data_IF_482039409059
#
_entry.id   IF_482039409059
#
_cell.length_a   1.000
_cell.length_b   1.000
_cell.length_c   1.000
_cell.angle_alpha   90.00
_cell.angle_beta   90.00
_cell.angle_gamma   90.00
#
_symmetry.space_group_name_H-M   'P 1'
#
loop_
_entity.id
_entity.type
_entity.pdbx_description
1 polymer ?
#
# COMPACT_ATOMS: atom_id res chain seq x y z
N UNK A 1 -9.39 22.87 70.00
CA UNK A 1 -7.82 22.86 69.25
C UNK A 1 -8.24 22.37 67.71
N UNK A 2 -8.15 23.81 66.92
CA UNK A 2 -8.53 23.83 65.74
C UNK A 2 -7.94 23.46 64.63
N UNK A 3 -7.90 22.50 64.19
CA UNK A 3 -6.78 22.07 62.60
C UNK A 3 -7.28 23.33 61.66
N UNK A 4 -5.76 24.11 61.80
CA UNK A 4 -6.11 24.97 60.55
C UNK A 4 -5.68 24.20 59.08
N UNK A 5 -6.81 24.06 58.25
CA UNK A 5 -6.83 24.03 57.04
C UNK A 5 -6.24 24.63 56.34
N UNK A 6 -4.84 23.83 55.71
CA UNK A 6 -4.05 24.31 54.70
C UNK A 6 -4.83 24.37 53.27
N UNK A 7 -5.34 26.35 53.53
CA UNK A 7 -5.25 27.02 52.11
C UNK A 7 -4.19 26.83 50.92
N UNK A 8 -4.32 25.64 50.18
CA UNK A 8 -3.69 25.38 48.57
C UNK A 8 -4.07 27.04 48.12
N UNK A 9 -3.29 28.27 47.68
CA UNK A 9 -3.35 29.33 46.89
C UNK A 9 -3.87 28.79 45.65
N UNK A 10 -4.92 29.50 45.39
CA UNK A 10 -6.11 29.26 44.10
C UNK A 10 -5.39 29.34 42.56
N UNK A 11 -4.48 30.21 42.96
CA UNK A 11 -3.83 31.01 41.79
C UNK A 11 -2.46 29.48 41.45
N UNK A 12 -2.10 28.92 42.29
CA UNK A 12 -1.13 27.73 41.79
C UNK A 12 -1.87 26.64 41.21
N UNK A 13 -3.32 26.68 41.87
CA UNK A 13 -4.37 25.44 41.13
C UNK A 13 -4.28 25.43 39.66
N UNK A 14 -4.72 26.94 39.46
CA UNK A 14 -5.16 27.34 37.89
C UNK A 14 -3.86 27.04 36.98
N UNK A 15 -2.86 27.24 37.61
CA UNK A 15 -1.58 27.32 36.65
C UNK A 15 -1.58 26.14 36.22
N UNK A 16 -1.13 25.22 37.64
CA UNK A 16 -1.70 23.38 37.11
C UNK A 16 -2.55 22.76 36.12
N UNK A 17 -3.45 23.23 36.01
CA UNK A 17 -4.79 22.86 35.63
C UNK A 17 -4.74 23.52 34.00
N UNK A 18 -3.83 24.61 34.09
CA UNK A 18 -3.45 25.47 32.43
C UNK A 18 -2.64 24.59 31.74
N UNK A 19 -1.62 23.80 32.66
CA UNK A 19 -0.82 23.00 32.13
C UNK A 19 -1.19 21.42 32.09
N UNK A 20 -1.57 20.90 32.39
CA UNK A 20 -2.58 19.77 32.27
C UNK A 20 -3.19 19.76 30.74
N UNK A 21 -3.40 20.80 29.92
CA UNK A 21 -4.35 21.10 28.85
C UNK A 21 -3.55 20.77 27.59
N UNK A 22 -2.34 21.20 27.55
CA UNK A 22 -1.35 20.79 26.36
C UNK A 22 -1.05 19.91 26.37
N UNK A 23 -1.44 18.37 26.84
CA UNK A 23 -0.68 17.42 27.04
C UNK A 23 -1.51 16.25 25.43
N UNK A 24 -2.86 16.76 24.77
CA UNK A 24 -3.55 15.73 24.33
C UNK A 24 -3.21 15.86 22.76
N UNK A 25 -1.75 16.03 22.63
CA UNK A 25 -1.83 15.90 20.80
C UNK A 25 -1.69 14.12 20.98
N UNK A 26 -2.52 13.59 21.03
CA UNK A 26 -2.59 12.25 20.22
C UNK A 26 -2.60 12.39 18.81
N UNK A 27 -1.31 12.24 18.66
CA UNK A 27 -0.76 11.83 16.97
C UNK A 27 -1.09 10.78 16.48
N UNK A 28 -2.37 10.52 16.04
CA UNK A 28 -3.12 9.15 15.62
C UNK A 28 -2.08 9.18 14.19
N UNK A 29 -1.14 8.16 14.43
CA UNK A 29 -0.37 7.21 13.37
C UNK A 29 -0.68 5.77 13.85
N UNK A 30 -2.43 5.74 14.36
CA UNK A 30 -2.72 4.17 14.64
C UNK A 30 -2.58 3.41 13.50
N UNK A 31 -2.16 2.01 13.61
CA UNK A 31 -2.23 1.48 12.44
C UNK A 31 -3.43 1.22 11.81
N UNK A 32 -4.14 1.86 10.51
CA UNK A 32 -5.25 2.00 10.26
C UNK A 32 -5.52 0.37 9.02
N UNK A 33 -6.21 -0.53 9.94
CA UNK A 33 -7.10 -1.47 9.13
C UNK A 33 -8.14 -1.03 8.47
N UNK A 34 -8.48 -0.88 7.07
CA UNK A 34 -9.22 -0.32 6.48
C UNK A 34 -10.35 -1.38 5.80
N UNK A 35 -11.56 -1.44 5.68
CA UNK A 35 -12.34 -2.49 4.82
C UNK A 35 -11.78 -2.56 3.35
N UNK A 36 -11.89 -4.13 2.86
CA UNK A 36 -11.19 -4.41 2.29
C UNK A 36 -11.77 -5.85 1.54
N UNK A 37 -10.97 -6.22 0.70
CA UNK A 37 -11.13 -7.64 0.22
C UNK A 37 -10.25 -8.77 -0.19
N UNK A 38 -9.72 -9.56 0.08
CA UNK A 38 -8.89 -11.01 -0.81
C UNK A 38 -9.82 -12.07 -1.40
N UNK A 39 -9.27 -12.64 -2.79
CA UNK A 39 -9.27 -13.60 -3.38
C UNK A 39 -8.30 -14.52 -3.13
N UNK A 40 -8.44 -15.38 -2.19
CA UNK A 40 -7.22 -16.60 -1.91
C UNK A 40 -6.88 -17.51 -2.87
N UNK A 41 -6.08 -17.89 -3.06
CA UNK A 41 -5.61 -19.28 -4.35
C UNK A 41 -6.58 -20.48 -4.50
N UNK A 42 -7.60 -20.61 -3.22
CA UNK A 42 -8.16 -21.32 -4.57
C UNK A 42 -9.50 -20.57 -5.08
N UNK A 43 -9.92 -19.56 -5.06
CA UNK A 43 -10.89 -18.24 -5.65
C UNK A 43 -11.82 -18.07 -4.19
N UNK A 44 -11.37 -18.68 -3.26
CA UNK A 44 -12.66 -18.02 -2.30
C UNK A 44 -12.47 -16.06 -2.04
N UNK A 45 -13.84 -15.42 -2.12
CA UNK A 45 -13.58 -14.26 -1.75
C UNK A 45 -14.20 -13.81 -0.58
N UNK A 46 -12.75 -13.07 0.00
CA UNK A 46 -13.22 -13.04 1.53
C UNK A 46 -13.23 -11.32 2.02
N UNK A 47 -14.49 -11.16 2.31
CA UNK A 47 -14.23 -9.53 2.94
C UNK A 47 -13.78 -9.28 4.52
N UNK A 48 -12.53 -8.49 4.07
CA UNK A 48 -11.62 -8.65 5.36
C UNK A 48 -11.18 -6.88 5.33
N UNK A 49 -10.68 -6.72 6.51
CA UNK A 49 -9.79 -5.39 7.05
C UNK A 49 -7.95 -5.32 6.95
N UNK A 50 -7.48 -4.52 5.21
CA UNK A 50 -6.39 -4.64 5.47
C UNK A 50 -5.94 -3.06 5.64
N UNK A 51 -4.47 -3.71 6.15
CA UNK A 51 -3.83 -2.26 6.53
C UNK A 51 -3.38 -1.85 5.69
N UNK A 52 -3.46 -0.53 6.12
CA UNK A 52 -3.21 0.80 4.90
C UNK A 52 -1.61 1.40 5.37
N UNK A 53 -1.08 0.63 4.76
CA UNK A 53 0.14 1.05 4.82
C UNK A 53 0.82 2.27 3.59
N UNK A 54 -0.26 3.18 3.00
CA UNK A 54 0.39 4.21 1.94
C UNK A 54 0.78 3.75 1.15
N UNK A 55 1.34 2.31 0.48
CA UNK A 55 2.12 2.15 -0.53
C UNK A 55 2.52 3.10 -1.67
N UNK A 56 3.48 2.95 -1.72
CA UNK A 56 4.25 4.47 -2.54
C UNK A 56 5.20 3.10 -3.67
N UNK A 57 5.03 1.89 -3.37
CA UNK A 57 5.50 0.99 -4.53
C UNK A 57 4.49 -0.15 -4.79
N UNK A 58 4.57 -0.79 -5.61
CA UNK A 58 3.92 -2.04 -5.38
C UNK A 58 4.38 -2.82 -4.09
N UNK A 59 3.64 -3.73 -2.99
CA UNK A 59 3.50 -4.51 -2.22
C UNK A 59 4.22 -6.10 -2.74
N UNK A 60 4.81 -6.81 -1.80
CA UNK A 60 5.41 -7.83 -1.92
C UNK A 60 4.39 -8.86 -1.22
N UNK A 61 3.77 -7.85 -0.15
CA UNK A 61 3.46 -8.76 1.02
C UNK A 61 2.24 -7.80 1.31
N UNK A 62 1.39 -8.17 1.81
CA UNK A 62 0.31 -6.99 2.89
C UNK A 62 -0.02 -7.95 4.28
N UNK A 63 -0.52 -7.05 5.06
CA UNK A 63 -1.21 -7.50 6.45
C UNK A 63 -2.82 -7.33 6.31
N UNK A 64 -3.54 -8.25 6.66
CA UNK A 64 -4.96 -8.27 6.44
C UNK A 64 -5.34 -9.48 8.08
N UNK A 65 -6.91 -9.10 8.48
CA UNK A 65 -7.85 -9.68 9.27
C UNK A 65 -8.90 -9.92 8.80
N UNK A 66 -9.44 -10.84 9.37
CA UNK A 66 -10.89 -11.54 8.98
C UNK A 66 -11.94 -10.73 9.21
N UNK A 67 -11.70 -9.86 10.85
CA UNK A 67 -12.30 -9.08 11.60
C UNK A 67 -11.72 -8.40 12.74
N UNK A 68 -12.09 -7.80 12.92
CA UNK A 68 -11.62 -6.62 14.05
C UNK A 68 -10.95 -7.66 15.30
N UNK A 69 -11.47 -8.30 15.64
CA UNK A 69 -11.16 -9.29 16.69
C UNK A 69 -10.00 -10.28 16.42
N UNK A 70 -10.22 -10.70 14.68
CA UNK A 70 -8.80 -11.55 14.32
C UNK A 70 -7.64 -11.28 14.47
N UNK A 71 -6.58 -12.66 14.38
CA UNK A 71 -5.24 -12.53 14.47
C UNK A 71 -4.61 -11.79 12.67
N UNK A 72 -3.48 -10.78 12.71
CA UNK A 72 -3.06 -10.77 11.44
C UNK A 72 -2.95 -11.89 10.70
N UNK A 73 -3.03 -11.54 9.24
CA UNK A 73 -3.05 -12.71 8.54
C UNK A 73 -2.11 -11.95 7.44
N UNK A 74 -1.13 -12.82 6.67
CA UNK A 74 -0.11 -12.23 5.69
C UNK A 74 -0.62 -12.59 4.07
N UNK A 75 -1.00 -11.53 3.08
CA UNK A 75 -1.47 -11.95 2.05
C UNK A 75 -0.22 -12.01 1.15
N UNK A 76 0.51 -12.77 0.28
CA UNK A 76 1.41 -12.94 -0.29
C UNK A 76 1.24 -13.79 -1.70
N UNK A 77 1.89 -13.69 -2.67
CA UNK A 77 1.97 -13.85 -4.06
C UNK A 77 1.09 -15.53 -4.27
N UNK A 78 1.57 -16.41 -2.82
CA UNK A 78 1.31 -17.70 -3.06
C UNK A 78 0.04 -18.12 -1.71
N UNK A 79 -0.50 -17.64 -1.20
CA UNK A 79 -1.79 -17.09 -0.54
C UNK A 79 -2.91 -16.26 -1.08
N UNK A 80 -2.75 -15.69 -2.21
CA UNK A 80 -4.49 -14.82 -2.69
C UNK A 80 -4.02 -14.57 -4.12
N UNK A 81 -5.05 -14.03 -4.81
CA UNK A 81 -4.63 -14.00 -6.36
C UNK A 81 -4.57 -12.42 -6.48
N UNK A 82 -5.98 -11.80 -5.66
CA UNK A 82 -6.29 -10.58 -6.08
C UNK A 82 -6.19 -9.87 -4.46
N UNK A 83 -6.33 -8.50 -4.45
CA UNK A 83 -7.03 -7.89 -3.05
C UNK A 83 -7.21 -6.43 -3.32
N UNK A 84 -8.55 -5.88 -3.09
CA UNK A 84 -8.90 -4.67 -2.63
C UNK A 84 -8.86 -3.84 -1.35
N UNK A 85 -8.50 -2.56 -1.54
CA UNK A 85 -8.11 -1.90 -0.24
C UNK A 85 -9.34 -0.56 -0.02
N UNK A 86 -10.30 -0.81 0.17
CA UNK A 86 -12.06 -0.12 0.54
C UNK A 86 -11.98 -0.11 -1.51
N UNK A 87 -12.66 1.67 -1.79
CA UNK A 87 -12.64 1.43 -2.96
C UNK A 87 -11.61 2.41 -4.31
N UNK A 88 -10.67 2.22 -3.33
CA UNK A 88 -9.30 2.91 -4.38
C UNK A 88 -8.09 2.06 -4.47
N UNK A 89 -8.20 0.93 -4.69
CA UNK A 89 -7.36 0.62 -4.63
C UNK A 89 -7.11 -1.00 -4.95
N UNK A 90 -7.07 -1.98 -6.11
CA UNK A 90 -7.14 -2.91 -6.36
C UNK A 90 -5.32 -3.35 -6.87
N UNK A 91 -5.57 -5.03 -6.65
CA UNK A 91 -4.14 -5.42 -7.08
C UNK A 91 -4.39 -6.97 -7.55
N UNK A 92 -3.79 -7.16 -8.20
CA UNK A 92 -3.76 -8.37 -8.93
C UNK A 92 -2.48 -8.53 -9.19
N UNK A 93 -2.09 -10.65 -8.71
CA UNK A 93 -0.73 -10.99 -9.20
C UNK A 93 -1.01 -11.82 -10.59
N UNK A 94 -0.02 -11.03 -11.40
CA UNK A 94 0.69 -11.37 -12.83
C UNK A 94 1.83 -12.20 -12.86
N UNK A 95 2.02 -13.21 -13.97
CA UNK A 95 2.93 -13.43 -14.60
C UNK A 95 3.70 -12.55 -15.66
N UNK A 96 4.59 -11.59 -15.79
CA UNK A 96 5.00 -10.67 -16.92
C UNK A 96 6.25 -10.64 -16.76
N UNK A 97 6.92 -10.08 -18.29
CA UNK A 97 8.13 -9.46 -18.57
C UNK A 97 8.22 -8.35 -17.85
N UNK A 98 9.05 -8.19 -17.02
CA UNK A 98 9.56 -6.66 -16.81
C UNK A 98 11.18 -6.02 -17.48
N UNK A 99 10.39 -4.60 -17.78
CA UNK A 99 11.70 -4.40 -18.64
C UNK A 99 12.79 -3.78 -17.83
N UNK A 100 14.37 -4.02 -16.85
CA UNK A 100 14.42 -3.71 -16.19
C UNK A 100 15.39 -2.45 -16.67
N UNK A 101 15.46 -1.77 -17.50
CA UNK A 101 16.18 -0.48 -18.34
C UNK A 101 15.94 0.78 -17.21
N UNK A 102 16.79 1.54 -16.69
CA UNK A 102 16.53 2.32 -15.87
C UNK A 102 15.86 4.02 -16.26
N UNK A 103 15.18 4.40 -15.97
CA UNK A 103 14.17 5.45 -16.37
C UNK A 103 15.33 6.65 -16.30
N UNK A 104 16.19 6.46 -15.44
CA UNK A 104 16.92 7.63 -15.04
C UNK A 104 18.17 8.16 -15.91
N UNK A 105 17.88 9.36 -16.24
CA UNK A 105 18.97 10.08 -17.54
C UNK A 105 19.73 9.85 -16.84
N UNK A 106 20.72 9.69 -15.76
CA UNK A 106 22.08 9.49 -15.33
C UNK A 106 22.35 8.24 -15.82
N UNK A 107 21.34 7.23 -15.75
CA UNK A 107 21.84 5.61 -16.47
C UNK A 107 21.18 4.83 -16.88
N UNK A 108 20.71 5.79 -18.32
CA UNK A 108 20.67 5.25 -19.26
C UNK A 108 22.00 4.96 -20.30
N UNK A 109 21.52 3.37 -21.00
CA UNK A 109 22.13 2.76 -21.88
C UNK A 109 22.31 3.42 -23.35
N UNK A 110 23.20 2.83 -24.12
CA UNK A 110 23.00 2.92 -25.67
C UNK A 110 22.47 1.89 -25.92
N UNK A 111 21.39 0.71 -25.65
CA UNK A 111 21.23 -0.58 -26.12
C UNK A 111 19.24 0.13 -25.78
N UNK A 112 19.40 0.04 -27.13
CA UNK A 112 17.94 0.56 -27.44
C UNK A 112 16.66 -0.57 -27.23
N UNK A 113 17.24 -2.00 -27.23
CA UNK A 113 16.59 -3.25 -26.45
C UNK A 113 15.71 -3.37 -25.54
N UNK A 114 14.80 -3.60 -24.92
CA UNK A 114 14.34 -3.51 -23.43
C UNK A 114 15.05 -4.89 -22.61
N UNK A 115 15.62 -4.80 -21.46
CA UNK A 115 16.02 -6.02 -20.45
C UNK A 115 14.92 -6.80 -19.69
N UNK A 116 14.23 -7.74 -20.20
CA UNK A 116 13.61 -8.67 -19.96
C UNK A 116 13.52 -9.25 -18.74
N UNK A 117 12.83 -9.38 -17.49
CA UNK A 117 13.08 -10.32 -16.36
C UNK A 117 11.73 -10.69 -15.81
N UNK A 118 11.37 -12.18 -16.33
CA UNK A 118 9.97 -12.38 -15.88
C UNK A 118 10.13 -12.59 -14.91
N UNK A 119 8.48 -12.23 -13.63
CA UNK A 119 8.46 -11.87 -12.12
C UNK A 119 6.91 -12.29 -12.05
N UNK A 120 6.79 -12.98 -11.21
CA UNK A 120 4.94 -12.67 -10.56
C UNK A 120 4.70 -11.63 -9.74
N UNK A 121 4.28 -10.93 -9.79
CA UNK A 121 3.98 -9.64 -8.72
C UNK A 121 2.68 -9.38 -8.31
N UNK A 122 2.14 -8.67 -8.02
CA UNK A 122 1.17 -7.55 -7.86
C UNK A 122 1.04 -6.52 -8.18
N UNK A 123 0.35 -6.51 -9.61
CA UNK A 123 0.01 -5.06 -10.19
C UNK A 123 -1.31 -4.26 -9.45
N UNK A 124 -0.87 -2.93 -9.35
CA UNK A 124 -2.07 -2.58 -9.27
C UNK A 124 -3.06 -1.91 -10.67
N UNK A 125 -4.01 -2.09 -10.24
CA UNK A 125 -5.44 -2.29 -11.19
C UNK A 125 -5.56 -0.67 -11.43
N UNK A 126 -5.49 0.24 -12.51
CA UNK A 126 -5.73 1.99 -12.48
C UNK A 126 -6.71 1.96 -13.55
N UNK A 127 -7.07 0.96 -14.48
CA UNK A 127 -8.61 1.17 -15.34
C UNK A 127 -8.83 -0.15 -15.46
N UNK A 128 -10.42 -0.48 -15.05
CA UNK A 128 -11.00 -1.86 -15.49
C UNK A 128 -12.07 -1.84 -16.84
N UNK A 129 -11.61 -2.71 -17.55
CA UNK A 129 -12.71 -1.98 -18.90
C UNK A 129 -12.71 -3.40 -20.21
N UNK A 130 -13.18 -3.19 -21.32
CA UNK A 130 -12.60 -3.79 -22.70
C UNK A 130 -11.40 -4.02 -22.53
N UNK A 131 -10.48 -3.43 -22.20
CA UNK A 131 -9.05 -3.21 -21.86
C UNK A 131 -8.87 -2.52 -20.54
N UNK A 132 -7.89 -3.60 -19.81
CA UNK A 132 -7.46 -3.01 -18.52
C UNK A 132 -5.64 -2.47 -18.39
N UNK A 133 -5.87 -1.61 -17.21
CA UNK A 133 -4.60 -0.81 -17.92
C UNK A 133 -3.76 -0.96 -15.24
N UNK A 134 -2.70 -1.47 -15.96
CA UNK A 134 -2.28 -1.98 -14.73
C UNK A 134 -0.65 -0.84 -14.45
N UNK A 135 -0.15 -1.20 -13.00
CA UNK A 135 1.17 -0.23 -12.39
C UNK A 135 1.89 -1.32 -11.85
N UNK A 136 2.96 -1.29 -12.40
CA UNK A 136 4.03 -1.80 -11.40
C UNK A 136 5.20 -0.43 -11.20
N UNK A 137 5.29 -0.91 -9.77
CA UNK A 137 6.23 0.64 -9.60
C UNK A 137 7.01 0.06 -8.38
N UNK A 138 8.27 0.20 -8.56
CA UNK A 138 9.50 -0.48 -7.96
C UNK A 138 10.58 0.70 -7.21
N UNK A 139 11.34 0.21 -6.35
CA UNK A 139 12.17 1.97 -6.41
C UNK A 139 12.90 2.29 -7.38
N UNK A 140 13.06 1.60 -8.28
CA UNK A 140 14.36 1.86 -9.52
C UNK A 140 13.20 1.66 -11.00
N UNK A 141 11.90 1.26 -10.99
CA UNK A 141 11.36 1.44 -12.07
C UNK A 141 9.92 1.37 -12.40
N UNK A 142 9.11 2.22 -13.06
CA UNK A 142 8.01 2.24 -13.21
C UNK A 142 7.26 1.66 -14.35
N UNK A 143 6.53 0.65 -14.66
CA UNK A 143 6.02 0.24 -16.02
C UNK A 143 4.74 -0.07 -15.77
N UNK A 144 4.03 0.60 -16.72
CA UNK A 144 2.94 0.27 -17.31
C UNK A 144 2.02 -1.28 -18.10
N UNK A 145 1.22 -1.80 -17.47
CA UNK A 145 1.18 -2.90 -18.84
C UNK A 145 -0.69 -2.76 -18.77
N UNK A 146 -0.75 -3.75 -19.89
CA UNK A 146 -2.45 -3.76 -20.40
C UNK A 146 -2.65 -4.99 -20.76
N UNK A 147 -4.02 -5.52 -20.92
CA UNK A 147 -4.32 -6.75 -21.45
C UNK A 147 -5.69 -6.22 -22.52
N UNK A 148 -6.00 -7.26 -23.48
CA UNK A 148 -7.06 -6.42 -23.70
C UNK A 148 -8.41 -7.66 -23.74
N UNK A 149 -9.68 -7.99 -23.53
CA UNK A 149 -10.72 -8.64 -23.69
C UNK A 149 -9.83 -10.08 -22.76
N UNK A 150 -9.46 -9.63 -21.28
CA UNK A 150 -8.70 -10.24 -20.61
C UNK A 150 -7.88 -11.24 -21.17
N UNK A 151 -7.05 -11.03 -22.29
CA UNK A 151 -5.88 -11.98 -22.75
C UNK A 151 -4.62 -11.78 -21.63
N UNK A 152 -3.45 -12.07 -22.52
CA UNK A 152 -2.49 -11.52 -21.84
C UNK A 152 -1.97 -10.76 -21.41
N UNK A 153 -1.30 -10.06 -20.27
CA UNK A 153 -0.80 -8.89 -19.65
C UNK A 153 0.57 -8.45 -20.38
N UNK A 154 0.94 -7.31 -21.24
CA UNK A 154 1.91 -7.29 -21.79
C UNK A 154 2.62 -5.93 -21.12
N UNK A 155 3.86 -5.71 -20.99
CA UNK A 155 4.03 -4.24 -20.75
C UNK A 155 3.81 -3.11 -21.82
N UNK A 156 3.52 -2.10 -21.47
CA UNK A 156 3.82 -0.54 -22.23
C UNK A 156 4.80 -0.54 -22.39
N UNK A 157 5.50 -0.54 -23.47
CA UNK A 157 7.10 -0.42 -23.98
C UNK A 157 7.55 1.50 -24.21
N UNK A 158 7.63 2.35 -22.82
CA UNK A 158 8.28 3.36 -23.75
C UNK A 158 9.86 2.93 -22.97
N UNK A 159 11.15 3.19 -24.08
CA UNK A 159 12.49 2.87 -23.70
C UNK A 159 13.10 4.28 -24.16
N UNK A 160 14.16 4.99 -22.87
CA UNK A 160 14.69 6.38 -23.51
C UNK A 160 15.96 5.56 -23.76
N UNK A 161 17.03 6.04 -24.41
CA UNK A 161 18.35 5.45 -24.87
C UNK A 161 19.18 7.05 -25.77
N UNK A 162 20.49 6.56 -25.40
CA UNK A 162 21.09 7.32 -26.03
C UNK A 162 21.74 6.78 -27.36
N UNK A 163 20.95 7.81 -28.29
CA UNK A 163 21.38 7.66 -30.02
C UNK A 163 23.28 8.19 -30.42
#
# INVERSE_FOLDING_TARGET
MINPSVRVPVGKVLVATCFAFLVFFDSRSQIRFVPGYVILSDGARVECLIKDEGWAYNPETFEFKRNEQAAVEQGTLSSVTEFGVGDKMKYVIRKVDIDQSSDNLDNMNNDPAPKWKSSTVFLRVLVEGEANLYLFKDVSVTRFFFSLDNGDVKQLVNKRYYA
#
